data_IF_199666564602
#
_entry.id   IF_199666564602
#
_cell.length_a   1.000
_cell.length_b   1.000
_cell.length_c   1.000
_cell.angle_alpha   90.00
_cell.angle_beta   90.00
_cell.angle_gamma   90.00
#
_symmetry.space_group_name_H-M   'P 1'
#
loop_
_entity.id
_entity.type
_entity.pdbx_description
1 polymer ?
#
# COMPACT_ATOMS: atom_id res chain seq x y z
N UNK A 1 43.15 -23.77 10.09
CA UNK A 1 41.62 -23.85 10.21
C UNK A 1 41.38 -22.14 10.09
N UNK A 2 40.52 -21.58 9.34
CA UNK A 2 39.89 -20.52 9.20
C UNK A 2 38.86 -20.18 9.97
N UNK A 3 38.42 -19.36 10.69
CA UNK A 3 37.44 -19.47 11.30
C UNK A 3 36.53 -17.79 10.79
N UNK A 4 35.65 -18.21 10.17
CA UNK A 4 34.68 -17.02 9.61
C UNK A 4 34.14 -16.12 10.90
N UNK A 5 34.94 -15.25 10.59
CA UNK A 5 33.74 -13.92 10.93
C UNK A 5 32.81 -13.64 10.62
N UNK A 6 31.46 -13.94 11.30
CA UNK A 6 30.17 -13.76 11.34
C UNK A 6 30.20 -11.62 11.47
N UNK A 7 29.89 -11.10 10.61
CA UNK A 7 29.48 -9.68 10.30
C UNK A 7 28.37 -9.30 11.16
N UNK A 8 28.73 -8.38 12.24
CA UNK A 8 27.70 -7.89 12.53
C UNK A 8 26.71 -7.72 11.96
N UNK A 9 25.53 -7.83 12.21
CA UNK A 9 24.06 -7.83 11.54
C UNK A 9 23.58 -6.96 12.25
N UNK A 10 22.78 -5.89 11.19
CA UNK A 10 22.27 -4.22 11.93
C UNK A 10 21.33 -4.61 12.45
N UNK A 11 21.39 -4.71 13.84
CA UNK A 11 19.95 -4.87 14.71
C UNK A 11 19.95 -3.62 15.18
N UNK A 12 20.39 -2.25 14.76
CA UNK A 12 19.87 -0.90 14.57
C UNK A 12 18.71 -0.55 13.76
N UNK A 13 18.32 -1.20 12.44
CA UNK A 13 17.74 -0.86 11.64
C UNK A 13 15.84 -1.43 11.71
N UNK A 14 15.96 -2.39 12.58
CA UNK A 14 14.83 -3.37 12.74
C UNK A 14 14.18 -2.44 14.28
N UNK A 15 14.98 -1.87 15.29
CA UNK A 15 14.49 -1.51 16.75
C UNK A 15 14.05 0.06 15.84
N UNK A 16 14.32 0.87 14.95
CA UNK A 16 14.26 2.08 14.64
C UNK A 16 12.44 2.38 13.98
N UNK A 17 12.19 0.53 13.11
CA UNK A 17 10.70 0.51 12.78
C UNK A 17 9.76 0.15 13.65
N UNK A 18 9.69 -0.39 14.72
CA UNK A 18 9.55 -0.36 16.38
C UNK A 18 8.96 0.84 17.21
N UNK A 19 9.75 1.75 16.85
CA UNK A 19 9.57 3.13 17.26
C UNK A 19 8.60 3.46 16.65
N UNK A 20 8.97 3.76 15.50
CA UNK A 20 7.83 4.10 14.76
C UNK A 20 6.41 3.65 14.93
N UNK A 21 6.01 2.94 15.26
CA UNK A 21 4.99 1.64 14.95
C UNK A 21 4.36 1.93 16.50
N UNK A 22 4.91 2.46 17.28
CA UNK A 22 4.56 2.82 18.70
C UNK A 22 3.81 3.88 18.64
N UNK A 23 4.61 4.81 18.33
CA UNK A 23 3.78 6.59 18.18
C UNK A 23 2.60 6.97 17.56
N UNK A 24 2.93 6.04 16.15
CA UNK A 24 1.64 5.65 15.58
C UNK A 24 0.35 4.95 16.64
N UNK A 25 0.21 4.13 16.73
CA UNK A 25 -0.24 3.40 18.18
C UNK A 25 -1.52 3.91 19.58
N UNK A 26 -0.54 5.18 20.03
CA UNK A 26 -0.63 6.05 20.58
C UNK A 26 -1.74 7.60 20.35
N UNK A 27 -1.43 7.64 19.23
CA UNK A 27 -2.41 8.98 18.19
C UNK A 27 -3.06 8.43 17.49
N UNK A 28 -4.34 8.06 17.70
CA UNK A 28 -5.62 7.55 17.36
C UNK A 28 -5.45 9.42 16.27
N UNK A 29 -4.83 9.00 15.45
CA UNK A 29 -4.87 10.55 14.47
C UNK A 29 -6.91 10.32 14.09
N UNK A 30 -7.26 11.49 14.43
CA UNK A 30 -9.02 11.90 14.24
C UNK A 30 -9.21 11.43 12.73
N UNK A 31 -7.92 11.33 12.00
CA UNK A 31 -8.27 11.18 10.68
C UNK A 31 -7.96 10.28 9.98
N UNK A 32 -7.60 8.94 10.51
CA UNK A 32 -7.77 7.55 9.99
C UNK A 32 -8.79 6.93 9.98
N UNK A 33 -10.09 7.58 9.68
CA UNK A 33 -11.31 7.37 9.06
C UNK A 33 -11.27 6.81 7.99
N UNK A 34 -11.20 5.31 7.69
CA UNK A 34 -11.15 4.47 6.27
C UNK A 34 -12.44 5.15 5.41
N UNK A 35 -13.69 5.10 6.42
CA UNK A 35 -14.70 5.37 5.75
C UNK A 35 -14.84 6.45 4.62
N UNK A 36 -13.66 7.35 4.38
CA UNK A 36 -13.20 8.79 3.46
C UNK A 36 -13.04 8.10 2.30
N UNK A 37 -12.66 6.56 1.95
CA UNK A 37 -12.02 5.87 1.00
C UNK A 37 -12.71 5.07 0.75
N UNK A 38 -14.00 4.56 0.94
CA UNK A 38 -14.90 3.99 0.52
C UNK A 38 -15.76 4.57 -1.03
N UNK A 39 -15.86 4.06 -1.53
CA UNK A 39 -16.80 4.00 -3.04
C UNK A 39 -15.92 3.89 -4.03
N UNK A 40 -16.23 4.41 -5.06
CA UNK A 40 -15.77 4.35 -6.59
C UNK A 40 -15.09 5.42 -7.21
N UNK A 41 -13.82 4.95 -7.21
CA UNK A 41 -12.84 6.42 -7.87
C UNK A 41 -12.74 6.11 -9.46
N UNK A 42 -12.55 7.34 -10.56
CA UNK A 42 -12.31 6.89 -11.50
C UNK A 42 -11.61 7.79 -11.81
N UNK A 43 -10.61 7.35 -12.98
CA UNK A 43 -10.00 8.24 -13.53
C UNK A 43 -10.81 9.00 -14.84
N UNK A 44 -10.88 10.33 -15.22
CA UNK A 44 -11.46 11.35 -15.88
C UNK A 44 -11.10 11.28 -16.88
N UNK A 45 -9.67 11.25 -17.24
CA UNK A 45 -8.83 11.04 -18.56
C UNK A 45 -8.81 9.35 -19.08
N UNK A 46 -8.85 8.43 -18.16
CA UNK A 46 -8.79 7.28 -18.57
C UNK A 46 -10.06 6.27 -18.13
N UNK A 47 -11.06 6.28 -18.46
CA UNK A 47 -12.60 5.74 -18.48
C UNK A 47 -12.50 4.70 -18.06
N UNK A 48 -11.62 3.43 -18.45
CA UNK A 48 -11.66 2.17 -17.89
C UNK A 48 -10.88 2.16 -16.76
N UNK A 49 -10.19 2.98 -15.81
CA UNK A 49 -9.69 3.11 -15.14
C UNK A 49 -10.26 3.32 -13.62
N UNK A 50 -10.84 1.86 -12.98
CA UNK A 50 -11.59 2.46 -12.09
C UNK A 50 -11.05 1.78 -10.57
N UNK A 51 -10.95 2.40 -9.20
CA UNK A 51 -10.60 2.00 -8.08
C UNK A 51 -11.43 1.56 -7.56
N UNK A 52 -12.23 0.90 -6.66
CA UNK A 52 -12.97 0.22 -6.11
C UNK A 52 -12.69 -0.12 -4.79
N UNK A 53 -13.02 0.34 -3.83
CA UNK A 53 -13.07 0.34 -1.72
C UNK A 53 -14.37 0.28 -1.17
N UNK A 54 -14.39 -1.54 -1.12
CA UNK A 54 -15.95 -1.61 -0.15
C UNK A 54 -15.70 -1.53 1.28
N UNK A 55 -14.40 -1.12 2.02
CA UNK A 55 -13.81 -1.50 3.78
C UNK A 55 -13.31 -2.24 3.73
N UNK A 56 -13.28 -3.54 2.94
CA UNK A 56 -12.73 -4.58 2.58
C UNK A 56 -11.69 -5.24 1.67
N UNK A 57 -12.19 -5.06 0.59
CA UNK A 57 -11.52 -5.26 -0.88
C UNK A 57 -11.38 -3.61 -1.45
N UNK A 58 -9.95 -4.00 -2.43
CA UNK A 58 -9.45 -2.84 -3.06
C UNK A 58 -9.79 -3.45 -4.31
N UNK A 59 -10.23 -3.07 -5.47
CA UNK A 59 -10.27 -3.64 -6.57
C UNK A 59 -10.27 -2.83 -8.04
N UNK A 60 -8.95 -2.91 -8.62
CA UNK A 60 -8.27 -1.78 -9.61
C UNK A 60 -9.09 -2.47 -11.04
N UNK A 61 -9.73 -3.71 -11.09
CA UNK A 61 -10.08 -4.67 -12.40
C UNK A 61 -8.88 -5.62 -12.47
N UNK A 62 -8.06 -4.82 -12.67
CA UNK A 62 -6.88 -6.25 -13.63
C UNK A 62 -6.24 -6.94 -12.24
N UNK A 63 -6.54 -6.40 -10.68
CA UNK A 63 -6.10 -7.13 -9.93
C UNK A 63 -7.19 -6.79 -8.80
N UNK A 64 -7.18 -7.46 -7.51
CA UNK A 64 -7.65 -7.75 -6.62
C UNK A 64 -7.42 -8.22 -5.34
N UNK A 65 -8.00 -6.95 -4.16
CA UNK A 65 -6.69 -7.44 -2.78
C UNK A 65 -7.84 -7.46 -1.55
N UNK A 66 -7.93 -8.39 -0.62
CA UNK A 66 -8.21 -8.16 0.22
C UNK A 66 -7.75 -7.21 1.74
N UNK A 67 -7.97 -5.92 1.53
CA UNK A 67 -7.13 -5.07 2.53
C UNK A 67 -7.15 -6.23 4.33
N UNK A 68 -5.87 -5.17 4.49
CA UNK A 68 -5.40 -6.58 5.23
C UNK A 68 -4.93 -5.30 6.55
N UNK A 69 -4.66 -4.07 6.14
CA UNK A 69 -4.00 -2.76 7.26
C UNK A 69 -4.13 -1.45 6.44
N UNK A 70 -4.67 -0.27 6.68
CA UNK A 70 -4.07 0.96 5.86
C UNK A 70 -3.12 2.00 6.99
N UNK A 71 -2.22 2.13 6.82
CA UNK A 71 -0.93 2.86 7.49
C UNK A 71 -1.41 4.23 6.59
N UNK A 72 -1.79 5.22 7.25
CA UNK A 72 -2.23 6.26 7.24
C UNK A 72 -0.53 7.13 7.32
N UNK A 73 -0.08 8.55 6.39
CA UNK A 73 1.04 9.35 6.49
C UNK A 73 0.38 11.02 7.00
N UNK A 74 -0.36 10.93 6.51
CA UNK A 74 -1.16 12.04 6.90
C UNK A 74 -2.46 11.90 6.70
N UNK A 75 -3.60 13.51 6.92
CA UNK A 75 -5.09 13.52 7.03
C UNK A 75 -5.39 13.14 5.33
N UNK A 76 -5.01 13.13 4.51
CA UNK A 76 -5.04 13.29 3.11
C UNK A 76 -4.18 11.79 2.59
N UNK A 77 -2.81 11.25 3.02
CA UNK A 77 -2.46 10.15 2.08
C UNK A 77 -1.91 8.71 3.29
N UNK A 78 -2.09 7.67 2.84
CA UNK A 78 -1.70 6.33 3.22
C UNK A 78 -1.22 5.17 2.32
N UNK A 79 -0.88 4.24 2.61
CA UNK A 79 -0.52 2.82 1.42
C UNK A 79 -2.07 2.10 2.50
N UNK A 80 -2.28 1.04 1.30
CA UNK A 80 -3.07 -0.02 1.64
C UNK A 80 -2.27 -1.10 1.28
N UNK A 81 -2.48 -2.22 2.68
CA UNK A 81 -1.75 -2.80 1.89
C UNK A 81 -2.95 -4.31 2.23
N UNK A 82 -2.68 -4.91 1.46
CA UNK A 82 -3.69 -5.96 1.18
C UNK A 82 -2.85 -7.64 0.51
N UNK A 83 -3.71 -8.67 0.67
CA UNK A 83 -3.38 -9.63 0.13
C UNK A 83 -4.10 -9.76 -1.64
N UNK A 84 -3.51 -10.21 -2.25
CA UNK A 84 -4.46 -10.97 -3.93
C UNK A 84 -5.37 -11.70 -3.68
N UNK A 85 -6.33 -11.59 -3.81
CA UNK A 85 -7.38 -12.69 -4.20
C UNK A 85 -7.80 -12.58 -5.83
N UNK A 86 -7.28 -11.91 -6.77
CA UNK A 86 -6.78 -11.50 -8.09
C UNK A 86 -5.61 -11.24 -8.65
N UNK A 87 -5.40 -11.36 -10.19
CA UNK A 87 -4.26 -10.65 -10.25
C UNK A 87 -4.79 -11.02 -11.98
N UNK A 88 -4.66 -10.52 -12.94
CA UNK A 88 -4.67 -10.87 -14.28
C UNK A 88 -3.75 -11.04 -15.14
N UNK A 89 -3.03 -10.39 -15.14
CA UNK A 89 -1.54 -10.32 -15.44
C UNK A 89 -0.62 -11.64 -14.73
N UNK A 90 -0.26 -11.75 -13.46
CA UNK A 90 0.22 -12.32 -12.58
C UNK A 90 -0.44 -13.55 -11.73
N UNK A 91 -0.56 -14.35 -12.47
CA UNK A 91 -1.44 -15.37 -11.57
C UNK A 91 -0.96 -16.00 -9.97
N UNK A 92 0.30 -16.40 -10.40
CA UNK A 92 1.25 -16.47 -9.52
C UNK A 92 1.37 -15.60 -8.04
N UNK A 93 0.82 -14.85 -8.31
CA UNK A 93 0.99 -13.58 -6.94
C UNK A 93 -0.75 -13.79 -6.29
N UNK A 94 -1.42 -14.11 -6.87
CA UNK A 94 -2.52 -14.67 -5.89
C UNK A 94 -2.26 -15.18 -4.57
N UNK A 95 -2.91 -14.75 -3.52
CA UNK A 95 -2.25 -14.93 -2.23
C UNK A 95 -1.14 -14.36 -1.42
N UNK A 96 -0.32 -13.96 -1.74
CA UNK A 96 0.62 -13.05 -1.62
C UNK A 96 0.30 -11.62 -1.42
N UNK A 97 0.97 -10.32 -0.72
CA UNK A 97 0.58 -9.88 -0.06
C UNK A 97 1.22 -8.51 -1.29
N UNK A 98 0.45 -7.13 -1.31
CA UNK A 98 0.80 -6.22 -2.24
C UNK A 98 0.45 -4.71 -1.47
N UNK A 99 0.73 -3.53 -2.35
CA UNK A 99 0.19 -2.24 -1.40
C UNK A 99 -0.63 -1.28 -2.68
N UNK A 100 -1.34 -0.69 -2.28
CA UNK A 100 -1.75 0.94 -2.96
C UNK A 100 -1.35 1.73 -1.97
N UNK A 101 -0.69 2.83 -2.64
CA UNK A 101 -0.39 4.48 -2.41
C UNK A 101 -1.32 5.23 -2.50
N UNK A 102 -2.30 5.65 -1.84
CA UNK A 102 -3.15 6.83 -2.20
C UNK A 102 -2.42 8.55 -1.45
N UNK A 103 -2.76 9.12 -1.76
CA UNK A 103 -2.27 10.79 -1.81
C UNK A 103 -3.87 12.01 -1.85
N UNK A 104 -3.49 13.30 -1.38
CA UNK A 104 -4.83 14.21 -1.62
C UNK A 104 -6.03 13.88 -1.87
N UNK A 105 -6.13 12.99 -1.13
CA UNK A 105 -8.12 12.67 -0.34
C UNK A 105 -8.05 13.70 -0.15
N UNK A 106 -9.90 13.82 -0.87
CA UNK A 106 -10.86 14.66 -0.59
C UNK A 106 -11.82 13.80 -0.55
N UNK A 107 -13.04 14.84 -0.06
CA UNK A 107 -14.33 13.91 -0.37
C UNK A 107 -14.78 13.93 -1.82
N UNK A 108 -14.38 14.40 -2.97
CA UNK A 108 -14.61 14.03 -4.44
C UNK A 108 -13.34 13.91 -4.93
N UNK A 109 -12.03 13.76 -4.71
CA UNK A 109 -10.62 13.30 -5.17
C UNK A 109 -9.71 12.81 -4.24
N UNK A 110 -9.13 11.93 -5.07
CA UNK A 110 -8.00 11.11 -4.57
C UNK A 110 -6.49 11.18 -5.89
N UNK A 111 -5.62 10.73 -5.13
CA UNK A 111 -4.46 10.18 -5.95
C UNK A 111 -4.19 8.57 -5.36
N UNK A 112 -3.73 7.49 -6.71
CA UNK A 112 -3.75 6.19 -6.32
C UNK A 112 -3.05 5.60 -7.37
N UNK A 113 -2.00 4.60 -6.65
CA UNK A 113 -1.00 4.77 -7.09
C UNK A 113 -0.65 2.99 -6.33
N UNK A 114 -0.73 2.15 -7.60
CA UNK A 114 -0.09 0.77 -7.45
C UNK A 114 1.61 0.66 -6.89
N UNK A 115 1.91 -0.23 -6.18
CA UNK A 115 3.02 -0.39 -5.88
C UNK A 115 4.12 -0.64 -6.65
N UNK A 116 4.74 0.63 -7.98
CA UNK A 116 5.33 -0.39 -8.79
C UNK A 116 6.94 0.63 -8.75
N UNK A 117 7.51 -0.38 -8.88
CA UNK A 117 8.97 0.26 -9.46
C UNK A 117 9.94 -0.81 -10.18
N UNK A 118 10.72 0.03 -11.44
CA UNK A 118 11.41 -1.01 -12.12
C UNK A 118 12.43 -2.06 -11.28
N UNK A 119 11.88 -3.36 -11.50
CA UNK A 119 12.72 -4.33 -11.47
C UNK A 119 12.77 -4.71 -9.53
N UNK A 120 11.38 -3.77 -9.43
CA UNK A 120 10.92 -4.20 -7.91
C UNK A 120 10.20 -5.83 -7.58
N UNK A 121 9.76 -5.50 -6.38
CA UNK A 121 9.41 -7.02 -6.09
C UNK A 121 7.45 -6.50 -6.22
N UNK A 122 6.39 -7.28 -6.83
CA UNK A 122 5.21 -7.39 -7.48
C UNK A 122 4.54 -8.21 -6.12
N UNK A 123 5.33 -8.58 -5.72
CA UNK A 123 4.04 -9.30 -4.25
C UNK A 123 5.62 -9.62 -3.46
N UNK A 124 4.96 -10.04 -2.30
CA UNK A 124 5.62 -10.73 -0.79
C UNK A 124 4.50 -11.59 -0.35
N UNK A 125 5.68 -12.26 0.70
CA UNK A 125 5.04 -13.51 1.14
C UNK A 125 4.25 -13.83 2.26
N UNK A 126 4.86 -11.99 2.96
CA UNK A 126 3.59 -11.48 4.39
C UNK A 126 3.73 -10.31 4.21
N UNK A 127 2.53 -9.94 5.57
CA UNK A 127 1.73 -8.53 5.44
C UNK A 127 3.40 -7.72 5.97
N UNK A 128 4.20 -8.16 7.19
CA UNK A 128 5.64 -7.44 7.23
C UNK A 128 6.32 -7.11 6.31
N UNK A 129 6.63 -7.72 5.38
CA UNK A 129 7.65 -7.88 4.17
C UNK A 129 7.14 -6.51 3.57
N UNK A 130 5.57 -6.92 3.04
CA UNK A 130 4.49 -5.66 2.34
C UNK A 130 5.19 -4.29 2.91
N UNK A 131 4.97 -4.44 4.13
CA UNK A 131 4.64 -3.25 4.97
C UNK A 131 6.31 -2.05 4.66
N UNK A 132 7.18 -3.14 4.72
CA UNK A 132 8.90 -2.95 4.73
C UNK A 132 9.59 -2.59 3.65
N UNK A 133 8.83 -3.47 2.62
CA UNK A 133 9.39 -3.02 1.14
C UNK A 133 8.29 -2.14 0.28
N UNK A 134 7.32 -1.97 0.40
CA UNK A 134 6.72 -1.07 -0.54
C UNK A 134 6.36 -0.03 0.24
N UNK A 135 7.43 0.67 0.27
CA UNK A 135 6.88 2.14 0.88
C UNK A 135 7.35 3.22 -0.62
N UNK A 136 7.50 4.46 -0.12
CA UNK A 136 7.65 6.16 -1.15
C UNK A 136 9.12 5.49 -1.26
N UNK A 137 9.98 5.73 0.36
CA UNK A 137 11.44 5.39 0.40
C UNK A 137 12.23 4.60 -0.35
N UNK A 138 11.28 3.46 -0.99
CA UNK A 138 11.92 2.21 -1.67
C UNK A 138 12.09 2.73 -2.69
N UNK A 139 11.23 3.57 -2.97
CA UNK A 139 11.18 4.09 -4.71
C UNK A 139 10.14 3.54 -5.55
N UNK A 140 9.09 3.45 -4.77
CA UNK A 140 7.90 2.37 -5.15
C UNK A 140 6.87 3.50 -5.08
N UNK A 141 5.87 3.70 -6.06
CA UNK A 141 4.96 4.77 -6.46
C UNK A 141 5.37 6.27 -7.44
N UNK A 142 5.99 5.54 -8.55
CA UNK A 142 6.23 6.91 -9.11
C UNK A 142 4.83 7.53 -9.63
N UNK A 143 3.77 6.62 -10.43
CA UNK A 143 2.96 7.42 -11.10
C UNK A 143 1.86 6.76 -10.34
N UNK A 144 1.12 8.25 -9.89
CA UNK A 144 -0.46 8.43 -9.27
C UNK A 144 -1.25 8.58 -11.28
N UNK A 145 -2.30 7.55 -10.71
CA UNK A 145 -3.53 8.52 -11.05
C UNK A 145 -4.34 9.43 -10.35
N UNK A 146 -5.05 10.28 -10.99
CA UNK A 146 -5.84 11.33 -10.48
C UNK A 146 -7.53 11.15 -10.99
N UNK A 147 -7.93 10.47 -9.56
CA UNK A 147 -9.42 10.24 -10.11
C UNK A 147 -10.43 10.80 -9.03
N UNK A 148 -12.02 10.58 -9.22
CA UNK A 148 -12.76 11.38 -8.72
C UNK A 148 -13.87 10.61 -8.41
N UNK A 149 -14.37 10.87 -7.18
CA UNK A 149 -15.28 9.98 -6.64
C UNK A 149 -16.93 9.76 -7.53
N UNK A 150 -17.47 8.78 -7.59
CA UNK A 150 -18.67 8.28 -8.42
C UNK A 150 -19.27 8.65 -7.45
N UNK A 151 -20.15 9.45 -7.73
CA UNK A 151 -21.78 9.64 -6.54
C UNK A 151 -22.74 8.37 -6.55
#
# INVERSE_FOLDING_TARGET
>A
MKTKKFGKIHTYSLLLVFLFIAIISCNKNPYNDNSRLLGTWENPTYKDETYIYDGITFDAGSYKMKVKSIIWSSDASGIIYGRYTKNTNYSSVVGKYYAVSFKDLTDTSISISGAYKKDGKIATDSLVEAITEFTINNGYYSFYSSCKKVK
#
